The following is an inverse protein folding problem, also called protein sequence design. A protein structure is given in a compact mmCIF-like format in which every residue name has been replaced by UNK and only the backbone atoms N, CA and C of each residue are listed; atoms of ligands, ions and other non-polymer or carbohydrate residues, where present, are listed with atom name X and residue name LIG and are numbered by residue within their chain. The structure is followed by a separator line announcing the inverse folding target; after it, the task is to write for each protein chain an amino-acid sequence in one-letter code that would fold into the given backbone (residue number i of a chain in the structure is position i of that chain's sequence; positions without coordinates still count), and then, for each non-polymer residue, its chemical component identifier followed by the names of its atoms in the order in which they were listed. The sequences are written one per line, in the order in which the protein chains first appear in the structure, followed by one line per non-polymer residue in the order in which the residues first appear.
data_IF_789286340520
#
_entry.id   IF_789286340520
#
_cell.length_a   1.000
_cell.length_b   1.000
_cell.length_c   1.000
_cell.angle_alpha   90.00
_cell.angle_beta   90.00
_cell.angle_gamma   90.00
#
_symmetry.space_group_name_H-M   'P 1'
#
loop_
_entity.id
_entity.type
_entity.pdbx_description
1 polymer ?
#
# COMPACT_ATOMS: atom_id res chain seq x y z
N UNK A 1 -1.70 -28.88 -17.72
CA UNK A 1 -2.77 -27.93 -17.54
C UNK A 1 -2.24 -27.92 -16.09
N UNK A 2 -2.15 -28.98 -14.89
CA UNK A 2 -1.97 -28.36 -13.58
C UNK A 2 -0.39 -27.68 -13.15
N UNK A 3 0.58 -27.97 -14.09
CA UNK A 3 2.12 -27.25 -14.32
C UNK A 3 1.67 -25.77 -14.11
N UNK A 4 0.64 -25.66 -15.50
CA UNK A 4 0.73 -23.88 -15.43
C UNK A 4 -0.31 -23.51 -14.23
N UNK A 5 -0.80 -23.84 -13.93
CA UNK A 5 -1.75 -23.55 -12.37
C UNK A 5 -0.93 -23.77 -10.97
N UNK A 6 0.08 -24.40 -11.33
CA UNK A 6 1.08 -24.08 -10.41
C UNK A 6 2.26 -23.31 -10.62
N UNK A 7 2.72 -22.67 -11.67
CA UNK A 7 3.29 -21.91 -12.10
C UNK A 7 2.73 -20.70 -11.48
N UNK A 8 1.55 -20.25 -11.68
CA UNK A 8 0.88 -19.18 -11.63
C UNK A 8 0.65 -18.88 -10.19
N UNK A 9 0.23 -19.79 -9.34
CA UNK A 9 0.21 -19.84 -8.07
C UNK A 9 1.42 -19.04 -7.42
N UNK A 10 2.70 -20.08 -7.74
CA UNK A 10 4.04 -19.60 -7.47
C UNK A 10 4.22 -18.27 -7.98
N UNK A 11 4.14 -18.09 -8.85
CA UNK A 11 4.10 -16.44 -9.15
C UNK A 11 3.26 -14.84 -8.25
N UNK A 12 2.36 -15.34 -8.15
CA UNK A 12 1.72 -14.88 -7.11
C UNK A 12 1.91 -14.67 -5.11
N UNK A 13 2.19 -16.16 -5.44
CA UNK A 13 3.38 -15.96 -3.78
C UNK A 13 4.40 -15.02 -3.67
N UNK A 14 4.95 -15.29 -4.69
CA UNK A 14 6.62 -14.21 -4.63
C UNK A 14 6.24 -13.11 -4.61
N UNK A 15 5.15 -12.78 -5.82
CA UNK A 15 4.86 -10.74 -5.87
C UNK A 15 4.29 -10.89 -4.31
N UNK A 16 3.57 -11.62 -3.85
CA UNK A 16 3.40 -11.24 -2.24
C UNK A 16 4.25 -11.47 -1.42
N UNK A 17 5.41 -12.16 -1.21
CA UNK A 17 6.60 -11.79 -0.39
C UNK A 17 7.47 -10.67 -0.94
N UNK A 18 7.25 -10.19 -2.02
CA UNK A 18 7.92 -8.99 -2.29
C UNK A 18 7.32 -7.55 -2.07
N UNK A 19 5.80 -7.87 -1.77
CA UNK A 19 5.10 -6.56 -1.50
C UNK A 19 4.92 -6.47 0.20
N UNK A 20 5.10 -7.79 1.45
CA UNK A 20 5.11 -7.33 2.37
C UNK A 20 6.64 -7.34 2.51
N UNK A 21 7.58 -8.05 1.64
CA UNK A 21 8.86 -7.25 2.42
C UNK A 21 8.92 -6.12 2.21
N UNK A 22 8.75 -5.38 0.97
CA UNK A 22 9.14 -3.75 1.12
C UNK A 22 8.38 -2.90 1.72
N UNK A 23 6.99 -3.13 1.89
CA UNK A 23 6.46 -2.60 3.11
C UNK A 23 6.53 -2.52 4.39
N UNK A 24 7.29 -4.16 4.99
CA UNK A 24 8.27 -3.72 6.63
C UNK A 24 9.36 -2.93 6.10
N UNK A 25 10.08 -2.60 5.36
CA UNK A 25 11.19 -2.19 5.03
C UNK A 25 11.17 -0.70 5.03
N UNK A 26 9.94 -0.52 4.68
CA UNK A 26 9.49 1.21 4.45
C UNK A 26 8.83 1.30 5.63
N UNK A 27 8.24 0.69 6.39
CA UNK A 27 7.53 0.69 7.66
C UNK A 27 9.18 0.89 8.88
N UNK A 28 10.06 0.09 8.76
CA UNK A 28 11.15 -0.12 9.76
C UNK A 28 11.77 1.16 9.44
N UNK A 29 12.36 1.77 8.48
CA UNK A 29 12.99 2.95 8.11
C UNK A 29 12.99 3.77 8.16
N UNK A 30 11.42 3.86 7.40
CA UNK A 30 10.71 5.86 7.83
C UNK A 30 10.10 5.77 8.60
N UNK A 31 9.66 5.07 9.24
CA UNK A 31 8.37 5.31 10.30
C UNK A 31 9.04 4.39 11.65
N UNK A 32 9.80 3.64 11.79
CA UNK A 32 10.74 2.90 12.82
C UNK A 32 9.48 2.06 13.67
N UNK A 33 8.54 1.45 12.76
CA UNK A 33 7.78 0.67 13.06
C UNK A 33 7.90 -0.59 12.47
N UNK A 34 7.47 -1.88 12.98
CA UNK A 34 7.64 -3.15 12.70
C UNK A 34 6.89 -3.66 12.17
N UNK A 35 5.19 -3.02 11.65
CA UNK A 35 4.30 -3.07 10.69
C UNK A 35 3.87 -2.24 9.79
N UNK A 36 3.70 -2.57 8.53
CA UNK A 36 2.65 -1.14 7.23
C UNK A 36 1.75 -0.89 7.83
N UNK A 37 1.27 -1.56 9.21
CA UNK A 37 -0.64 -1.24 9.58
C UNK A 37 -0.47 0.09 9.76
N UNK A 38 -1.61 0.70 8.95
CA UNK A 38 -2.35 1.74 9.99
C UNK A 38 -3.07 1.77 11.53
N UNK A 39 -2.84 2.54 12.28
CA UNK A 39 -3.37 2.38 13.56
C UNK A 39 -4.36 3.15 13.60
N UNK A 40 -5.71 3.03 13.76
CA UNK A 40 -6.58 4.30 13.89
C UNK A 40 -6.86 4.47 15.15
N UNK A 41 -7.29 5.81 15.42
CA UNK A 41 -7.80 5.85 17.03
C UNK A 41 -9.23 5.26 17.19
N UNK A 42 -9.34 4.87 18.26
CA UNK A 42 -10.99 4.07 18.76
C UNK A 42 -12.10 4.62 18.35
N UNK A 43 -12.03 6.53 17.97
CA UNK A 43 -13.35 6.91 17.49
C UNK A 43 -12.78 7.88 17.03
N UNK A 44 -13.68 8.14 15.73
CA UNK A 44 -13.45 9.08 14.89
C UNK A 44 -13.37 10.48 14.66
N UNK A 45 -14.14 10.55 16.03
CA UNK A 45 -13.98 12.33 15.96
C UNK A 45 -12.68 12.47 16.73
N UNK A 46 -11.79 11.42 16.89
CA UNK A 46 -10.41 11.61 17.21
C UNK A 46 -9.21 11.56 15.85
N UNK A 47 -9.96 11.89 14.45
CA UNK A 47 -8.94 11.68 13.84
C UNK A 47 -8.07 12.98 13.65
N UNK A 48 -7.05 12.48 13.25
CA UNK A 48 -6.47 14.01 12.10
C UNK A 48 -6.33 13.98 11.06
N UNK A 49 -6.14 14.62 9.94
CA UNK A 49 -6.01 14.15 8.82
C UNK A 49 -5.56 13.43 8.25
N UNK A 50 -4.16 12.53 8.51
CA UNK A 50 -3.96 11.58 7.90
C UNK A 50 -4.97 10.47 8.27
N UNK A 51 -5.49 10.42 9.50
CA UNK A 51 -6.26 9.36 10.11
C UNK A 51 -7.52 9.50 9.07
N UNK A 52 -8.16 10.55 8.64
CA UNK A 52 -9.45 10.60 7.80
C UNK A 52 -9.31 10.35 6.63
N UNK A 53 -8.09 10.69 6.12
CA UNK A 53 -7.55 10.45 4.71
C UNK A 53 -7.42 8.97 4.84
N UNK A 54 -6.81 8.06 5.16
CA UNK A 54 -6.50 6.49 5.30
C UNK A 54 -7.87 6.26 5.54
N UNK A 55 -8.59 6.21 6.78
CA UNK A 55 -9.76 5.74 6.23
C UNK A 55 -11.02 6.12 5.17
N UNK A 56 -11.15 7.35 4.40
CA UNK A 56 -11.66 7.32 3.35
C UNK A 56 -10.57 6.38 2.14
N UNK A 57 -10.02 6.46 2.45
CA UNK A 57 -8.83 5.54 0.65
C UNK A 57 -9.05 4.16 1.39
N UNK A 58 -9.12 3.49 2.59
CA UNK A 58 -9.82 1.91 2.64
C UNK A 58 -11.37 2.05 2.66
N UNK A 59 -12.30 2.89 2.96
CA UNK A 59 -13.61 2.68 2.36
C UNK A 59 -13.29 2.27 0.71
N UNK A 60 -12.84 3.30 0.08
CA UNK A 60 -12.68 3.16 -1.80
C UNK A 60 -12.54 2.14 -1.88
N UNK A 61 -11.33 1.74 -1.22
CA UNK A 61 -11.01 0.03 -1.53
C UNK A 61 -11.57 -0.75 -1.57
N UNK A 62 -12.37 -0.87 0.04
CA UNK A 62 -13.72 -1.79 0.13
C UNK A 62 -14.87 -1.79 -0.46
N UNK A 63 -15.26 -0.58 -1.38
CA UNK A 63 -16.39 -0.53 -2.21
C UNK A 63 -15.87 -0.74 -3.80
N UNK A 64 -14.74 -1.37 -3.66
CA UNK A 64 -14.55 -1.53 -5.37
C UNK A 64 -13.85 -0.55 -6.34
N UNK A 65 -13.36 0.67 -5.73
CA UNK A 65 -13.02 2.13 -6.03
C UNK A 65 -11.42 1.95 -6.17
N UNK A 66 -10.79 1.09 -6.75
CA UNK A 66 -9.28 0.98 -6.51
C UNK A 66 -8.85 2.10 -6.91
N UNK A 67 -8.80 2.11 -8.24
CA UNK A 67 -8.26 3.21 -8.91
C UNK A 67 -8.52 4.67 -8.72
N UNK A 68 -9.50 4.92 -8.10
CA UNK A 68 -9.93 5.80 -7.58
C UNK A 68 -9.48 6.51 -6.16
N UNK A 69 -9.34 5.20 -5.71
CA UNK A 69 -8.72 5.44 -4.17
C UNK A 69 -7.40 5.83 -4.92
N UNK A 70 -6.61 4.91 -5.44
CA UNK A 70 -4.99 5.42 -5.73
C UNK A 70 -5.37 6.94 -6.28
N UNK A 71 -5.85 7.08 -6.91
CA UNK A 71 -6.11 8.32 -7.35
C UNK A 71 -6.06 9.81 -6.80
N UNK A 72 -6.36 9.47 -5.62
CA UNK A 72 -7.09 10.41 -4.20
C UNK A 72 -5.66 10.17 -3.47
N UNK A 73 -5.10 9.17 -3.47
CA UNK A 73 -4.13 9.03 -2.36
C UNK A 73 -2.85 9.89 -3.24
N UNK A 74 -2.56 9.69 -4.40
CA UNK A 74 -1.67 10.80 -4.81
C UNK A 74 -2.07 12.01 -4.94
N UNK A 75 -3.24 12.67 -4.83
CA UNK A 75 -3.35 13.91 -4.97
C UNK A 75 -3.31 14.59 -3.21
N UNK A 76 -3.81 13.77 -2.27
CA UNK A 76 -3.21 13.84 -1.20
C UNK A 76 -1.64 14.20 -0.93
N UNK A 77 -1.22 13.34 -1.39
CA UNK A 77 0.51 13.32 -0.71
C UNK A 77 0.76 14.74 -1.83
N UNK A 78 0.42 14.64 -3.37
CA UNK A 78 1.12 16.08 -4.01
C UNK A 78 0.71 16.86 -3.34
N UNK A 79 -0.22 17.35 -2.65
CA UNK A 79 -0.79 18.75 -1.98
C UNK A 79 -0.14 18.49 -0.24
N UNK A 80 0.27 17.76 0.08
CA UNK A 80 0.82 17.40 1.40
C UNK A 80 2.19 17.70 1.47
N UNK A 81 2.88 17.95 3.23
CA UNK A 81 4.06 18.55 2.47
C UNK A 81 5.44 17.11 2.75
N UNK A 82 4.92 16.26 2.83
CA UNK A 82 5.81 15.22 2.84
C UNK A 82 6.26 14.66 4.20
N UNK A 83 4.71 14.70 5.25
CA UNK A 83 5.38 14.52 6.54
C UNK A 83 5.22 12.92 6.69
N UNK A 84 5.07 12.86 7.77
CA UNK A 84 5.66 11.28 8.35
C UNK A 84 4.14 10.60 8.32
N UNK A 85 3.19 11.27 9.33
CA UNK A 85 1.60 10.82 9.04
C UNK A 85 1.58 10.63 7.69
N UNK A 86 1.63 11.52 6.22
CA UNK A 86 1.30 11.42 5.37
C UNK A 86 1.92 9.73 4.96
N UNK A 87 3.23 9.67 4.78
CA UNK A 87 3.84 8.07 4.54
C UNK A 87 3.38 7.10 5.37
N UNK A 88 2.68 7.44 6.41
CA UNK A 88 2.35 6.19 7.33
C UNK A 88 0.55 5.96 6.77
N UNK A 89 -0.41 6.78 6.31
CA UNK A 89 -1.70 6.99 5.68
C UNK A 89 -1.10 6.17 3.98
N UNK A 90 -0.47 6.26 3.27
CA UNK A 90 -0.19 6.07 2.52
C UNK A 90 0.05 4.47 2.87
N UNK A 91 1.13 4.53 3.04
CA UNK A 91 2.07 3.20 3.15
C UNK A 91 0.62 2.17 4.00
N UNK A 92 -0.24 2.22 4.65
CA UNK A 92 -1.26 2.07 5.67
C UNK A 92 -2.10 1.53 4.10
N UNK A 93 -2.43 2.63 3.37
CA UNK A 93 -3.39 2.00 2.03
C UNK A 93 -3.18 0.77 1.18
N UNK A 94 -1.38 1.07 1.18
CA UNK A 94 -1.04 -0.43 0.18
C UNK A 94 -0.56 -1.68 1.08
N UNK A 95 -1.00 -1.63 2.37
CA UNK A 95 -1.36 -2.41 3.17
C UNK A 95 -2.57 -3.08 3.10
N UNK A 96 -3.19 -2.35 3.08
CA UNK A 96 -4.87 -2.36 2.72
C UNK A 96 -5.09 -3.27 1.94
N UNK A 97 -4.43 -2.46 0.65
CA UNK A 97 -4.94 -3.61 -0.93
C UNK A 97 -3.69 -5.15 -0.79
N UNK A 98 -2.91 -4.75 -0.03
CA UNK A 98 -2.06 -6.32 -0.13
C UNK A 98 -3.09 -7.50 0.67
N UNK A 99 -4.22 -7.00 1.36
CA UNK A 99 -5.25 -8.06 2.35
C UNK A 99 -6.03 -8.39 1.32
N UNK A 100 -6.11 -7.76 -0.19
CA UNK A 100 -7.51 -8.68 -0.94
C UNK A 100 -6.96 -9.15 -1.95
N UNK A 101 -7.76 -10.07 -2.22
CA UNK A 101 -7.67 -11.27 -2.82
C UNK A 101 -6.95 -10.90 -3.97
N UNK A 102 -6.68 -11.60 -4.92
CA UNK A 102 -6.35 -11.52 -6.73
C UNK A 102 -7.91 -11.68 -6.93
N UNK A 103 -8.48 -12.30 -6.52
CA UNK A 103 -9.72 -12.39 -7.55
C UNK A 103 -10.19 -10.86 -7.68
N UNK A 104 -10.52 -10.35 -6.52
CA UNK A 104 -11.23 -9.05 -5.85
C UNK A 104 -10.24 -7.93 -6.30
N UNK A 105 -8.75 -7.99 -6.71
CA UNK A 105 -8.38 -7.15 -7.34
C UNK A 105 -8.63 -7.14 -8.77
N UNK A 106 -8.56 -8.29 -9.60
CA UNK A 106 -8.93 -8.28 -10.96
C UNK A 106 -10.09 -7.56 -11.26
N UNK A 107 -11.19 -8.43 -10.36
CA UNK A 107 -12.53 -8.09 -10.36
C UNK A 107 -12.84 -5.87 -10.78
N UNK A 108 -11.62 -5.13 -10.13
CA UNK A 108 -11.52 -4.08 -9.77
C UNK A 108 -10.61 -3.01 -11.19
N UNK A 109 -10.29 -4.08 -11.85
CA UNK A 109 -8.91 -3.40 -12.79
C UNK A 109 -7.69 -3.24 -12.04
N UNK A 110 -7.50 -4.00 -11.12
CA UNK A 110 -5.94 -3.80 -10.08
C UNK A 110 -4.95 -5.11 -10.09
N UNK A 111 -4.17 -4.82 -10.04
CA UNK A 111 -2.85 -6.07 -9.58
C UNK A 111 -2.27 -6.20 -8.53
N UNK A 112 -1.47 -7.20 -7.85
CA UNK A 112 -0.73 -7.09 -6.85
C UNK A 112 0.67 -6.75 -7.56
N UNK A 113 1.00 -6.46 -8.90
CA UNK A 113 2.10 -5.76 -9.52
C UNK A 113 1.90 -4.35 -9.48
N UNK A 114 0.75 -3.46 -9.51
CA UNK A 114 0.57 -2.81 -9.01
C UNK A 114 0.60 -2.17 -7.74
N UNK A 115 0.69 -3.28 -6.74
CA UNK A 115 0.86 -2.76 -5.37
C UNK A 115 2.22 -2.75 -5.12
N UNK A 116 2.99 -3.13 -5.65
CA UNK A 116 4.29 -3.11 -5.62
C UNK A 116 4.94 -2.16 -6.58
N UNK A 117 4.43 -1.97 -7.15
CA UNK A 117 5.29 -0.24 -8.19
C UNK A 117 4.63 0.83 -7.16
N UNK A 118 3.50 0.62 -7.00
CA UNK A 118 2.87 2.04 -5.59
C UNK A 118 3.65 2.20 -4.37
N UNK A 119 4.53 0.96 -4.22
CA UNK A 119 4.95 0.75 -2.83
C UNK A 119 6.56 1.18 -3.26
N UNK A 120 7.13 0.86 -4.29
CA UNK A 120 8.33 1.56 -4.55
C UNK A 120 8.27 3.05 -4.86
N UNK A 121 7.26 3.49 -5.33
CA UNK A 121 7.26 4.88 -5.98
C UNK A 121 7.37 5.39 -4.51
N UNK A 122 6.45 4.92 -3.69
CA UNK A 122 6.26 5.80 -2.08
C UNK A 122 7.43 6.00 -1.61
N UNK A 123 8.61 4.80 -1.32
CA UNK A 123 9.48 4.50 -1.12
C UNK A 123 10.32 5.86 -1.73
N UNK A 124 10.86 6.07 -3.00
CA UNK A 124 11.18 6.90 -3.95
C UNK A 124 11.08 8.16 -3.29
N UNK A 125 9.44 8.13 -3.29
CA UNK A 125 9.31 9.67 -3.08
C UNK A 125 9.59 9.89 -1.51
N UNK A 126 9.88 9.10 -0.60
CA UNK A 126 10.35 9.83 0.70
C UNK A 126 11.45 8.97 1.05
N UNK A 127 12.32 9.15 -0.36
CA UNK A 127 14.12 8.99 -0.10
C UNK A 127 14.95 7.67 -0.04
N UNK A 128 14.04 6.91 -0.30
CA UNK A 128 14.65 5.59 -0.20
C UNK A 128 14.82 5.11 -1.25
N UNK A 129 15.11 5.35 -2.34
CA UNK A 129 15.40 5.14 -3.10
C UNK A 129 16.67 4.29 -3.31
N UNK A 130 17.83 4.66 -3.11
CA UNK A 130 19.05 4.17 -3.19
C UNK A 130 19.29 2.72 -2.39
N UNK A 131 18.47 2.77 -1.46
CA UNK A 131 18.27 0.84 -0.67
C UNK A 131 18.21 0.10 -1.87
N UNK A 132 16.81 0.03 -2.40
CA UNK A 132 16.88 -0.79 -3.17
C UNK A 132 17.53 -1.05 -4.26
N UNK A 133 18.25 -0.37 -5.13
CA UNK A 133 19.09 0.01 -6.14
C UNK A 133 20.43 -0.91 -5.71
N UNK A 134 20.92 -0.33 -4.58
CA UNK A 134 21.95 -1.36 -4.26
C UNK A 134 22.05 -2.82 -3.94
N UNK A 135 21.07 -3.42 -3.57
CA UNK A 135 20.91 -4.73 -3.39
C UNK A 135 20.69 -5.69 -4.20
#
# INVERSE_FOLDING_TARGET
MERDEKDMDYEQDYIMRLIKDMARMIARLLLGKDSPAYELPEEEEEDSGADAAYRELARLIDEGRINEAENRLCDYLDQGSGSREELAAALGFYDHLSGCSEDYLEEHDYSREEIYDGLRELAARFGVTGLDIRM
#
